data_IF_888757295534
#
_entry.id   IF_888757295534
#
_cell.length_a   1.000
_cell.length_b   1.000
_cell.length_c   1.000
_cell.angle_alpha   90.00
_cell.angle_beta   90.00
_cell.angle_gamma   90.00
#
_symmetry.space_group_name_H-M   'P 1'
#
loop_
_entity.id
_entity.type
_entity.pdbx_description
1 polymer ?
#
# COMPACT_ATOMS: atom_id res chain seq x y z
N UNK A 1 -6.56 -7.08 0.60
CA UNK A 1 -5.46 -6.69 1.55
C UNK A 1 -6.28 -5.52 2.83
N UNK A 2 -7.16 -4.89 2.91
CA UNK A 2 -8.04 -4.24 3.42
C UNK A 2 -8.36 -4.40 4.72
N UNK A 3 -9.15 -6.36 4.62
CA UNK A 3 -9.53 -7.05 5.72
C UNK A 3 -8.34 -7.58 6.49
N UNK A 4 -7.21 -8.01 5.93
CA UNK A 4 -5.81 -7.98 6.46
C UNK A 4 -5.11 -6.95 7.73
N UNK A 5 -4.86 -5.68 6.82
CA UNK A 5 -4.51 -4.75 7.58
C UNK A 5 -5.75 -4.53 9.50
N UNK A 6 -7.06 -4.60 8.91
CA UNK A 6 -8.54 -4.32 9.99
C UNK A 6 -7.63 -5.56 10.64
N UNK A 7 -7.83 -6.95 10.55
CA UNK A 7 -7.17 -7.92 11.38
C UNK A 7 -6.40 -7.76 12.23
N UNK A 8 -4.95 -7.13 11.54
CA UNK A 8 -4.32 -6.82 12.14
C UNK A 8 -4.19 -5.99 13.23
N UNK A 9 -4.53 -4.76 12.97
CA UNK A 9 -5.11 -3.69 13.68
C UNK A 9 -5.99 -4.06 14.82
N UNK A 10 -7.02 -5.59 14.73
CA UNK A 10 -7.53 -5.49 15.90
C UNK A 10 -6.67 -6.59 16.87
N UNK A 11 -5.57 -7.15 16.52
CA UNK A 11 -4.25 -7.48 16.90
C UNK A 11 -3.60 -6.52 17.85
N UNK A 12 -3.39 -5.48 17.87
CA UNK A 12 -2.87 -4.46 18.05
C UNK A 12 -1.72 -3.73 17.18
N UNK A 13 -1.07 -5.01 15.93
CA UNK A 13 -0.53 -4.60 15.33
C UNK A 13 -0.43 -2.99 14.32
N UNK A 14 -0.07 -1.90 14.60
CA UNK A 14 -0.41 -0.76 13.69
C UNK A 14 0.05 -1.34 12.27
N UNK A 15 -0.51 -1.37 11.25
CA UNK A 15 -0.47 -1.25 9.73
C UNK A 15 -1.85 -0.90 8.87
N UNK A 16 -0.96 -0.40 7.36
CA UNK A 16 -2.04 0.18 6.76
C UNK A 16 -1.65 -0.43 5.52
N UNK A 17 -2.96 0.42 4.65
CA UNK A 17 -2.80 -0.63 3.48
C UNK A 17 -2.25 0.05 2.14
N UNK A 18 -1.00 1.06 2.78
CA UNK A 18 -0.34 1.42 2.01
C UNK A 18 -0.61 2.52 0.85
N UNK A 19 -0.21 2.10 -0.49
CA UNK A 19 -0.99 3.29 -1.70
C UNK A 19 -1.72 2.06 -2.02
N UNK A 20 -2.81 2.99 -2.65
CA UNK A 20 -4.21 2.54 -2.97
C UNK A 20 -4.14 2.71 -4.51
N UNK A 21 -3.25 3.17 -5.08
CA UNK A 21 -3.27 2.79 -6.24
C UNK A 21 -1.71 3.17 -7.38
N UNK A 22 -1.31 2.59 -8.25
CA UNK A 22 0.32 3.06 -8.67
C UNK A 22 0.04 4.18 -8.91
N UNK A 23 1.67 4.92 -9.17
CA UNK A 23 1.46 6.76 -9.48
C UNK A 23 0.82 6.74 -10.49
N UNK A 24 1.23 6.33 -11.91
CA UNK A 24 0.60 6.94 -13.18
C UNK A 24 -1.04 6.67 -12.91
N UNK A 25 -1.94 6.02 -12.52
CA UNK A 25 -3.49 6.46 -11.96
C UNK A 25 -3.93 7.40 -10.83
N UNK A 26 -2.79 8.37 -10.45
CA UNK A 26 -3.11 8.89 -9.34
C UNK A 26 -3.91 10.51 -10.43
N UNK A 27 -4.88 11.11 -9.44
CA UNK A 27 -5.57 11.83 -10.41
C UNK A 27 -4.85 12.97 -10.56
N UNK A 28 -3.96 13.40 -9.44
CA UNK A 28 -3.44 14.62 -9.67
C UNK A 28 -2.18 14.74 -10.49
N UNK A 29 -1.79 13.72 -11.48
CA UNK A 29 -0.72 13.94 -12.13
C UNK A 29 -1.29 14.63 -13.55
N UNK A 30 -2.71 15.15 -13.66
CA UNK A 30 -3.56 15.37 -14.51
C UNK A 30 -2.89 17.54 -13.69
N UNK A 31 -2.89 17.62 -13.06
CA UNK A 31 -2.13 19.00 -12.63
C UNK A 31 -1.06 19.21 -13.55
N UNK A 32 -0.27 17.95 -13.60
CA UNK A 32 1.04 18.41 -13.75
C UNK A 32 1.61 18.46 -15.45
N UNK A 33 0.37 18.06 -16.57
CA UNK A 33 -0.15 17.71 -17.91
C UNK A 33 0.15 19.65 -18.38
N UNK A 34 -0.40 21.14 -17.18
CA UNK A 34 -0.35 22.24 -17.35
C UNK A 34 0.81 22.58 -17.37
N UNK A 35 1.04 24.27 -18.36
CA UNK A 35 2.08 25.27 -17.90
C UNK A 35 1.86 26.02 -16.44
N UNK A 36 3.31 25.70 -16.08
CA UNK A 36 4.30 25.69 -16.50
C UNK A 36 5.03 24.81 -16.38
N UNK A 37 4.23 23.46 -15.95
CA UNK A 37 5.43 22.73 -15.26
C UNK A 37 5.12 21.83 -17.09
N UNK A 38 4.25 21.66 -17.44
CA UNK A 38 4.32 20.76 -18.89
C UNK A 38 5.21 21.37 -20.19
N UNK A 39 5.53 22.85 -19.99
CA UNK A 39 6.04 23.39 -20.94
C UNK A 39 7.55 24.37 -21.58
N UNK A 40 8.11 24.57 -20.15
CA UNK A 40 9.56 24.47 -20.30
C UNK A 40 10.21 23.19 -19.90
N UNK A 41 10.14 22.60 -19.21
CA UNK A 41 10.62 21.10 -18.93
C UNK A 41 10.45 19.76 -19.32
N UNK A 42 9.30 19.73 -19.98
CA UNK A 42 8.76 18.45 -20.50
C UNK A 42 7.95 19.12 -22.06
N UNK A 43 9.41 18.67 -23.39
CA UNK A 43 8.65 19.25 -24.47
C UNK A 43 7.60 18.31 -25.30
N UNK A 44 6.92 17.51 -24.43
CA UNK A 44 6.27 16.20 -25.01
C UNK A 44 4.84 16.31 -23.92
N UNK A 45 3.68 15.97 -24.62
CA UNK A 45 2.60 15.71 -23.64
C UNK A 45 2.83 14.64 -23.00
N UNK A 46 2.43 14.62 -21.59
CA UNK A 46 2.90 12.96 -20.98
C UNK A 46 1.23 12.41 -20.91
N UNK A 47 1.09 11.31 -21.75
CA UNK A 47 0.03 10.03 -21.43
C UNK A 47 0.14 8.94 -21.05
N UNK A 48 -0.36 8.74 -19.27
CA UNK A 48 -0.48 7.51 -18.69
C UNK A 48 -1.24 6.79 -18.92
N UNK A 49 -2.20 7.14 -20.26
CA UNK A 49 -3.23 5.90 -20.27
C UNK A 49 -3.02 4.35 -20.80
N UNK A 50 -1.50 4.24 -21.82
CA UNK A 50 -1.38 2.87 -22.22
C UNK A 50 -0.66 2.16 -21.25
N UNK A 51 0.29 2.82 -20.16
CA UNK A 51 1.15 2.99 -19.21
C UNK A 51 0.62 1.08 -18.15
N UNK A 52 1.08 -0.07 -18.22
CA UNK A 52 0.63 -1.13 -17.24
C UNK A 52 1.66 -1.60 -16.68
N UNK A 53 1.76 -1.36 -15.57
CA UNK A 53 2.59 -1.91 -14.41
C UNK A 53 2.23 -3.22 -13.79
N UNK A 54 2.01 -4.45 -14.29
CA UNK A 54 1.14 -5.50 -13.61
C UNK A 54 1.99 -5.63 -12.03
N UNK A 55 3.46 -5.58 -11.78
CA UNK A 55 3.52 -5.90 -10.44
C UNK A 55 3.25 -4.31 -9.53
N UNK A 56 3.80 -3.45 -9.94
CA UNK A 56 3.00 -2.18 -9.58
C UNK A 56 1.39 -2.21 -8.79
N UNK A 57 0.93 -2.74 -9.78
CA UNK A 57 -0.99 -3.07 -9.49
C UNK A 57 -1.17 -3.56 -8.40
N UNK A 58 -0.59 -4.56 -8.56
CA UNK A 58 -0.40 -6.43 -7.55
C UNK A 58 -0.26 -5.36 -6.38
N UNK A 59 0.90 -4.94 -6.40
CA UNK A 59 1.43 -4.58 -4.89
C UNK A 59 0.28 -3.27 -4.51
N UNK A 60 0.00 -2.32 -5.40
CA UNK A 60 -1.15 -0.98 -4.31
C UNK A 60 -2.83 -1.35 -4.58
N UNK A 61 -3.14 -3.25 -5.10
CA UNK A 61 -4.62 -3.26 -5.07
C UNK A 61 -4.62 -4.45 -4.11
N UNK A 62 -3.67 -5.39 -4.17
CA UNK A 62 -3.32 -6.99 -3.79
C UNK A 62 -2.93 -7.37 -2.50
N UNK A 63 -1.85 -6.65 -2.72
CA UNK A 63 -0.68 -7.52 -1.75
C UNK A 63 -0.19 -6.79 -0.54
N UNK A 64 0.14 -5.48 -1.21
CA UNK A 64 0.68 -3.98 0.08
C UNK A 64 0.17 -3.97 1.31
N UNK A 65 0.89 -4.16 2.37
CA UNK A 65 0.94 -3.79 3.56
C UNK A 65 2.14 -3.17 4.10
N UNK A 66 1.97 -1.95 4.66
CA UNK A 66 2.73 -0.88 5.04
C UNK A 66 3.09 -0.81 6.73
N UNK A 67 3.61 -1.40 7.47
CA UNK A 67 4.19 -1.22 9.12
C UNK A 67 5.52 0.31 9.04
N UNK A 68 4.62 1.35 9.63
CA UNK A 68 5.04 2.26 9.80
C UNK A 68 6.39 1.91 10.09
N UNK A 69 7.24 2.67 10.30
CA UNK A 69 9.01 2.02 10.92
C UNK A 69 9.11 2.15 12.12
N UNK A 70 8.06 2.70 13.34
CA UNK A 70 8.30 3.20 14.71
C UNK A 70 7.83 1.38 15.28
N UNK A 71 7.24 0.67 14.56
CA UNK A 71 6.79 -0.40 14.64
C UNK A 71 7.92 -1.25 14.76
N UNK A 72 8.96 -1.04 14.07
CA UNK A 72 10.04 -1.68 14.18
C UNK A 72 10.99 -1.53 15.60
N UNK A 73 10.68 -0.50 16.13
CA UNK A 73 12.00 0.19 16.85
C UNK A 73 11.64 -0.57 18.55
N UNK A 74 11.04 -1.46 18.77
CA UNK A 74 10.76 -2.27 19.91
C UNK A 74 11.49 -3.05 20.53
N UNK A 75 11.51 -3.98 21.27
CA UNK A 75 12.08 -5.05 21.85
C UNK A 75 12.06 -6.38 20.78
N UNK A 76 12.70 -7.47 21.10
CA UNK A 76 12.45 -8.38 20.84
C UNK A 76 11.45 -9.22 20.44
N UNK A 77 10.24 -9.16 21.54
CA UNK A 77 8.84 -9.68 21.99
C UNK A 77 7.81 -9.08 21.35
N UNK A 78 8.06 -7.48 20.99
CA UNK A 78 7.09 -6.63 20.22
C UNK A 78 7.28 -7.22 18.74
N UNK A 79 8.45 -7.78 18.59
CA UNK A 79 8.61 -8.27 16.91
C UNK A 79 7.69 -9.76 17.35
N UNK A 80 7.97 -10.54 17.88
CA UNK A 80 7.16 -12.15 18.26
C UNK A 80 5.65 -11.31 18.34
N UNK A 81 5.13 -10.54 18.76
CA UNK A 81 3.83 -10.26 19.08
C UNK A 81 3.06 -9.98 17.25
N UNK A 82 4.22 -8.94 16.46
CA UNK A 82 3.88 -8.87 15.57
C UNK A 82 3.53 -10.35 14.72
N UNK A 83 4.33 -10.97 14.76
CA UNK A 83 4.93 -12.54 13.55
C UNK A 83 3.66 -13.46 14.62
N UNK A 84 3.06 -13.47 16.27
CA UNK A 84 1.77 -14.35 16.71
C UNK A 84 0.71 -13.69 15.83
N UNK A 85 0.25 -12.53 15.71
CA UNK A 85 -0.80 -11.58 15.17
C UNK A 85 -0.65 -12.04 13.46
N UNK A 86 -0.06 -12.09 13.19
CA UNK A 86 -0.29 -13.40 11.60
C UNK A 86 -0.61 -14.45 11.43
N UNK A 87 0.15 -15.47 12.31
CA UNK A 87 0.11 -16.74 12.50
C UNK A 87 -1.51 -16.72 13.31
N UNK A 88 -1.97 -16.36 14.16
CA UNK A 88 -3.41 -16.21 14.60
C UNK A 88 -4.18 -15.94 13.32
N UNK A 89 -4.14 -14.82 12.74
CA UNK A 89 -4.97 -14.65 11.43
C UNK A 89 -5.42 -15.36 10.63
N UNK A 90 -3.60 -16.19 10.62
CA UNK A 90 -3.67 -17.15 9.17
C UNK A 90 -4.11 -18.56 9.74
N UNK A 91 -4.01 -18.79 10.86
CA UNK A 91 -5.08 -19.93 11.69
C UNK A 91 -6.40 -20.01 11.57
N UNK A 92 -7.28 -18.71 11.82
CA UNK A 92 -8.31 -18.22 11.77
C UNK A 92 -8.69 -17.61 10.72
N UNK A 93 -8.13 -17.95 9.48
CA UNK A 93 -8.88 -17.10 7.99
C UNK A 93 -10.26 -17.26 7.77
N UNK A 94 -10.44 -18.30 7.93
CA UNK A 94 -12.15 -18.71 7.66
C UNK A 94 -13.70 -17.70 8.09
N UNK A 95 -12.71 -17.62 9.45
CA UNK A 95 -13.58 -16.56 10.78
C UNK A 95 -13.61 -15.06 10.09
N UNK A 96 -12.53 -14.84 9.40
CA UNK A 96 -12.26 -13.34 8.95
C UNK A 96 -12.46 -12.97 7.30
N UNK A 97 -12.75 -14.02 6.40
CA UNK A 97 -13.79 -14.09 5.41
C UNK A 97 -14.97 -14.12 4.83
N UNK A 98 -15.88 -14.42 6.33
CA UNK A 98 -17.13 -14.38 6.26
C UNK A 98 -17.54 -13.02 6.28
#
# INVERSE_FOLDING_TARGET
KSTLARALQAEGIPVSVGYSKPLYKEPYLEYFKKCPLSCPYYSKPVDYSNVKMPAAEKACYQEGLWLPQYVLLGSKNDMDDIISAFEKIRENIDEILT
#
